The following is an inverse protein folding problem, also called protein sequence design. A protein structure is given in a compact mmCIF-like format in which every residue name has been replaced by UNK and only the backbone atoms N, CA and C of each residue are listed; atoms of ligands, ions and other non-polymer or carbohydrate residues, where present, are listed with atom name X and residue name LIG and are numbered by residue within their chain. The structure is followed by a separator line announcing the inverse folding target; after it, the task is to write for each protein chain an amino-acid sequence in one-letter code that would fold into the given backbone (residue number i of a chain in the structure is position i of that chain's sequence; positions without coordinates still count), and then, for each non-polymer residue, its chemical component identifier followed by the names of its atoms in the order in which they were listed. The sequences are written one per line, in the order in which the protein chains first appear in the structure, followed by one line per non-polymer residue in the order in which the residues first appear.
data_IF_307058044267
#
_entry.id   IF_307058044267
#
_cell.length_a   1.000
_cell.length_b   1.000
_cell.length_c   1.000
_cell.angle_alpha   90.00
_cell.angle_beta   90.00
_cell.angle_gamma   90.00
#
_symmetry.space_group_name_H-M   'P 1'
#
loop_
_entity.id
_entity.type
_entity.pdbx_description
1 polymer ?
#
# COMPACT_ATOMS: atom_id res chain seq x y z
N UNK A 1 1.80 20.74 -9.08
CA UNK A 1 2.55 19.73 -8.71
C UNK A 1 3.17 19.80 -7.41
N UNK A 2 3.72 18.64 -6.47
CA UNK A 2 4.50 19.15 -5.47
C UNK A 2 5.82 19.16 -6.08
N UNK A 3 6.37 18.53 -6.87
CA UNK A 3 7.99 19.03 -7.17
C UNK A 3 7.91 20.22 -8.02
N UNK A 4 6.91 20.51 -8.93
CA UNK A 4 6.84 21.80 -9.81
C UNK A 4 7.08 23.12 -8.38
N UNK A 5 6.05 23.15 -7.69
CA UNK A 5 5.88 24.00 -6.96
C UNK A 5 6.94 24.04 -5.94
N UNK A 6 7.60 22.98 -5.34
CA UNK A 6 8.36 23.10 -3.97
C UNK A 6 9.82 23.00 -4.67
N UNK A 7 9.76 22.84 -5.85
CA UNK A 7 11.56 22.32 -6.34
C UNK A 7 11.65 23.55 -8.00
N UNK A 8 10.60 23.88 -8.15
CA UNK A 8 10.98 24.39 -9.44
C UNK A 8 11.43 23.86 -10.66
N UNK A 9 10.47 22.26 -10.66
CA UNK A 9 11.10 21.43 -11.59
C UNK A 9 10.13 21.78 -12.91
N UNK A 10 10.40 21.62 -14.33
CA UNK A 10 9.82 21.79 -15.65
C UNK A 10 9.33 20.34 -15.13
N UNK A 11 7.75 21.07 -16.28
CA UNK A 11 6.86 19.87 -16.61
C UNK A 11 7.42 18.44 -16.79
N UNK A 12 8.98 18.36 -17.77
CA UNK A 12 9.07 17.11 -18.19
C UNK A 12 10.13 16.19 -17.00
N UNK A 13 10.58 17.18 -15.79
CA UNK A 13 11.51 16.50 -15.16
C UNK A 13 10.50 16.31 -14.05
N UNK A 14 9.46 16.92 -13.92
CA UNK A 14 8.84 16.30 -12.58
C UNK A 14 7.63 15.18 -13.15
N UNK A 15 7.69 14.46 -14.21
CA UNK A 15 7.74 13.13 -14.77
C UNK A 15 8.44 12.21 -14.19
N UNK A 16 10.05 12.72 -14.03
CA UNK A 16 10.98 12.05 -13.37
C UNK A 16 10.68 11.27 -12.12
N UNK A 17 9.76 11.96 -11.55
CA UNK A 17 9.53 11.81 -10.02
C UNK A 17 8.78 10.59 -10.09
N UNK A 18 8.21 10.02 -11.12
CA UNK A 18 7.23 9.01 -11.32
C UNK A 18 8.13 7.79 -11.22
N UNK A 19 9.65 7.82 -11.54
CA UNK A 19 10.31 6.60 -11.57
C UNK A 19 10.29 5.90 -10.12
N UNK A 20 10.62 7.05 -8.90
CA UNK A 20 10.51 6.25 -7.56
C UNK A 20 9.59 5.24 -7.72
N UNK A 21 7.56 5.65 -7.96
CA UNK A 21 6.94 5.05 -8.04
C UNK A 21 7.26 3.36 -8.73
N UNK A 22 7.66 3.65 -10.34
CA UNK A 22 8.15 2.10 -10.84
C UNK A 22 8.82 1.42 -10.10
N UNK A 23 10.21 2.10 -9.55
CA UNK A 23 11.12 1.36 -9.01
C UNK A 23 10.14 0.48 -8.03
N UNK A 24 9.75 1.15 -7.35
CA UNK A 24 8.80 0.53 -6.00
C UNK A 24 7.98 -0.58 -6.60
N UNK A 25 7.23 -0.54 -7.47
CA UNK A 25 6.70 -1.59 -8.05
C UNK A 25 7.29 -2.84 -8.17
N UNK A 26 8.29 -2.29 -9.15
CA UNK A 26 9.20 -3.85 -9.73
C UNK A 26 9.83 -5.11 -8.44
N UNK A 27 10.33 -3.48 -7.70
CA UNK A 27 10.84 -4.33 -6.82
C UNK A 27 10.05 -5.22 -5.34
N UNK A 28 8.92 -4.52 -5.54
CA UNK A 28 6.83 -4.87 -5.06
C UNK A 28 6.83 -6.35 -5.64
N UNK A 29 7.13 -6.54 -7.17
CA UNK A 29 6.48 -7.81 -7.87
C UNK A 29 7.67 -9.12 -7.34
N UNK A 30 9.44 -8.56 -7.43
CA UNK A 30 10.18 -9.28 -6.83
C UNK A 30 10.08 -10.04 -5.83
N UNK A 31 9.89 -9.10 -4.69
CA UNK A 31 9.52 -9.47 -3.09
C UNK A 31 8.31 -10.36 -3.08
N UNK A 32 7.32 -10.07 -3.88
CA UNK A 32 6.53 -10.73 -3.69
C UNK A 32 6.25 -12.15 -4.25
N UNK A 33 6.97 -12.59 -5.50
CA UNK A 33 7.53 -13.78 -6.18
C UNK A 33 8.18 -14.42 -5.62
N UNK A 34 9.34 -13.98 -4.70
CA UNK A 34 10.44 -14.30 -3.74
C UNK A 34 9.64 -15.16 -2.68
N UNK A 35 8.64 -14.14 -2.33
CA UNK A 35 7.59 -14.85 -0.57
C UNK A 35 6.48 -15.35 -0.92
N UNK A 36 5.15 -14.92 -2.18
CA UNK A 36 4.70 -15.78 -1.75
C UNK A 36 4.65 -17.29 -2.79
N UNK A 37 5.35 -17.09 -3.54
CA UNK A 37 5.50 -18.67 -4.68
C UNK A 37 6.35 -19.28 -3.45
N UNK A 38 6.70 -19.36 -2.78
CA UNK A 38 8.19 -20.13 -1.82
C UNK A 38 7.35 -20.75 -0.93
N UNK A 39 6.54 -19.93 -0.32
CA UNK A 39 5.15 -19.83 0.93
C UNK A 39 4.08 -20.84 0.68
N UNK A 40 3.72 -20.79 -1.06
CA UNK A 40 2.30 -21.04 -1.37
C UNK A 40 2.94 -22.46 -2.10
N UNK A 41 3.97 -22.87 -2.40
CA UNK A 41 4.97 -23.88 -2.36
C UNK A 41 4.79 -24.82 -1.51
N UNK A 42 5.60 -24.55 -0.61
CA UNK A 42 5.96 -25.19 0.58
C UNK A 42 4.77 -25.73 1.58
N UNK A 43 4.01 -24.83 1.40
CA UNK A 43 2.29 -25.18 2.11
C UNK A 43 1.72 -25.99 0.78
N UNK A 44 1.56 -26.24 -0.28
CA UNK A 44 1.47 -26.67 -1.21
C UNK A 44 1.62 -28.85 -0.99
N UNK A 45 3.10 -28.20 -0.60
CA UNK A 45 3.32 -29.51 -0.09
C UNK A 45 2.83 -30.46 0.99
N UNK A 46 2.33 -29.91 2.01
CA UNK A 46 1.74 -29.78 3.45
C UNK A 46 0.42 -30.75 3.04
N UNK A 47 -0.30 -30.18 2.18
CA UNK A 47 -1.73 -30.62 1.89
C UNK A 47 -2.85 -29.46 2.34
N UNK A 48 -2.09 -28.43 2.54
CA UNK A 48 -3.06 -27.35 3.40
C UNK A 48 -3.21 -25.86 2.92
N UNK A 49 -3.72 -25.46 1.60
CA UNK A 49 -3.93 -24.42 1.07
C UNK A 49 -4.76 -23.77 1.72
N UNK A 50 -4.50 -23.02 2.73
CA UNK A 50 -5.12 -21.73 3.40
C UNK A 50 -5.02 -20.41 2.76
N UNK A 51 -6.10 -19.79 2.53
CA UNK A 51 -5.70 -17.91 1.69
C UNK A 51 -4.71 -17.47 3.18
N UNK A 52 -5.20 -18.02 4.39
CA UNK A 52 -4.57 -17.05 6.02
C UNK A 52 -2.89 -17.14 5.64
N UNK A 53 -2.38 -18.22 4.77
CA UNK A 53 -0.85 -18.32 4.19
C UNK A 53 -0.13 -17.22 4.10
N UNK A 54 -1.17 -16.16 3.26
CA UNK A 54 -0.70 -14.69 2.86
C UNK A 54 -0.64 -13.71 3.64
N UNK A 55 -1.39 -13.46 4.91
CA UNK A 55 -1.51 -12.59 5.94
C UNK A 55 -0.15 -12.20 6.37
N UNK A 56 1.07 -13.30 6.51
CA UNK A 56 2.21 -13.08 7.43
C UNK A 56 2.81 -12.20 6.15
N UNK A 57 2.87 -11.99 5.14
CA UNK A 57 3.74 -10.81 4.43
C UNK A 57 3.04 -9.45 4.77
N UNK A 58 1.64 -9.17 4.72
CA UNK A 58 0.67 -8.51 4.79
C UNK A 58 0.98 -7.15 6.44
N UNK A 59 1.42 -8.61 7.08
CA UNK A 59 2.05 -8.09 8.48
C UNK A 59 3.28 -7.35 8.39
N UNK A 60 4.55 -7.97 7.23
CA UNK A 60 5.51 -7.45 7.25
C UNK A 60 5.77 -6.14 6.25
N UNK A 61 5.01 -6.26 5.39
CA UNK A 61 5.33 -5.52 4.22
C UNK A 61 4.37 -3.60 4.60
N UNK A 62 3.29 -4.32 5.43
CA UNK A 62 2.51 -3.21 6.08
C UNK A 62 2.84 -1.99 6.71
N UNK A 63 3.93 -2.15 7.67
CA UNK A 63 4.63 -0.90 7.85
C UNK A 63 5.36 -0.06 7.03
N UNK A 64 5.80 -0.54 5.64
CA UNK A 64 6.66 -0.06 4.39
C UNK A 64 5.87 1.41 4.09
N UNK A 65 4.29 1.23 3.92
CA UNK A 65 3.31 2.30 3.87
C UNK A 65 3.43 3.35 4.76
N UNK A 66 2.96 3.39 5.95
CA UNK A 66 3.44 4.46 6.84
C UNK A 66 4.61 5.30 6.72
N UNK A 67 5.74 4.16 7.02
CA UNK A 67 7.04 4.20 6.59
C UNK A 67 7.16 5.77 5.55
N UNK A 68 6.77 5.06 4.55
CA UNK A 68 6.80 5.76 3.09
C UNK A 68 5.94 7.18 2.95
N UNK A 69 4.99 7.13 3.66
CA UNK A 69 4.40 8.26 4.00
C UNK A 69 4.86 9.25 4.63
N UNK A 70 4.90 8.99 5.69
CA UNK A 70 5.97 9.68 6.86
C UNK A 70 7.32 10.17 5.96
N UNK A 71 7.92 9.46 4.76
CA UNK A 71 9.34 9.79 4.21
C UNK A 71 9.00 10.73 3.85
N UNK A 72 8.08 10.78 2.63
CA UNK A 72 7.49 11.67 1.71
C UNK A 72 7.50 12.77 1.95
N UNK A 73 6.15 12.57 2.99
CA UNK A 73 5.73 14.05 3.59
C UNK A 73 6.33 14.87 4.05
N UNK A 74 7.51 14.70 5.27
CA UNK A 74 8.39 15.36 5.93
C UNK A 74 9.90 15.94 4.87
N UNK A 75 10.18 15.29 3.87
CA UNK A 75 11.28 15.58 3.03
C UNK A 75 11.03 16.26 1.98
N UNK A 76 9.80 16.05 1.65
CA UNK A 76 9.06 17.32 0.81
C UNK A 76 8.29 18.62 1.30
N UNK A 77 8.19 18.76 2.69
CA UNK A 77 7.75 19.27 3.78
C UNK A 77 9.00 20.43 4.10
N UNK A 78 10.07 19.49 4.33
CA UNK A 78 11.47 20.23 4.76
C UNK A 78 12.21 20.87 3.35
N UNK A 79 11.72 20.84 2.11
CA UNK A 79 12.55 21.05 0.99
C UNK A 79 13.88 19.97 0.69
N UNK A 80 13.84 19.32 1.55
CA UNK A 80 15.20 18.35 0.83
C UNK A 80 15.58 17.87 -0.16
N UNK A 81 16.77 17.77 -0.66
CA UNK A 81 17.52 17.05 -1.74
C UNK A 81 16.02 16.20 -2.48
N UNK A 82 16.06 16.92 -3.94
CA UNK A 82 14.84 16.55 -4.51
C UNK A 82 14.30 14.58 -4.59
N UNK A 83 15.70 13.66 -4.37
CA UNK A 83 16.15 12.26 -4.47
C UNK A 83 15.19 11.99 -3.33
N UNK A 84 14.94 12.20 -1.94
CA UNK A 84 14.53 12.12 -0.73
C UNK A 84 13.56 11.72 -0.86
N UNK A 85 12.62 12.75 -1.41
CA UNK A 85 11.23 12.05 -1.71
C UNK A 85 10.54 11.25 -2.51
N UNK A 86 11.77 11.25 -3.72
CA UNK A 86 11.78 9.97 -4.68
C UNK A 86 11.72 8.43 -3.85
N UNK A 87 12.93 8.70 -3.10
CA UNK A 87 13.19 7.36 -2.27
C UNK A 87 12.21 6.67 -1.47
N UNK A 88 11.19 7.46 -0.90
CA UNK A 88 10.00 7.45 0.41
C UNK A 88 8.95 7.14 -1.19
N UNK A 89 8.55 7.64 -2.08
CA UNK A 89 8.01 7.32 -3.13
C UNK A 89 7.74 6.08 -3.48
N UNK A 90 9.30 5.02 -3.65
CA UNK A 90 8.98 4.14 -3.51
C UNK A 90 8.53 2.51 -2.89
N UNK A 91 8.37 3.22 -1.75
CA UNK A 91 7.67 2.29 -0.66
C UNK A 91 6.09 2.41 -0.43
N UNK A 92 5.67 3.04 -2.04
CA UNK A 92 4.18 3.56 -1.49
C UNK A 92 3.46 2.35 -2.63
N UNK A 93 4.24 1.92 -3.54
CA UNK A 93 3.63 0.74 -4.18
C UNK A 93 3.46 -0.74 -3.96
N UNK A 94 3.95 -1.08 -2.43
CA UNK A 94 3.67 -2.36 -2.28
C UNK A 94 2.45 -2.39 -1.51
N UNK A 95 1.79 -1.62 -1.36
CA UNK A 95 0.44 -1.86 -0.94
C UNK A 95 -0.63 -2.29 -1.98
N UNK A 96 -0.78 -1.64 -3.21
CA UNK A 96 -1.08 -2.48 -4.34
C UNK A 96 -1.08 -3.73 -4.61
N UNK A 97 0.63 -4.08 -4.15
CA UNK A 97 0.68 -5.51 -4.87
C UNK A 97 0.18 -6.53 -3.00
N UNK A 98 0.00 -5.65 -1.79
CA UNK A 98 -0.57 -6.44 -0.76
C UNK A 98 -2.07 -6.74 -1.28
N UNK A 99 -2.94 -6.18 -1.32
CA UNK A 99 -4.34 -6.06 -2.07
C UNK A 99 -4.69 -7.10 -2.84
N UNK A 100 -3.40 -6.80 -3.97
CA UNK A 100 -4.08 -8.17 -5.21
C UNK A 100 -3.08 -9.37 -4.94
N UNK A 101 -2.36 -9.74 -4.02
CA UNK A 101 -1.64 -10.89 -4.17
C UNK A 101 -3.03 -11.70 -2.65
N UNK A 102 -4.04 -10.85 -2.23
CA UNK A 102 -5.13 -11.09 -1.05
C UNK A 102 -6.48 -11.60 -1.89
N UNK A 103 -6.81 -10.85 -3.00
CA UNK A 103 -7.99 -11.29 -3.48
C UNK A 103 -7.87 -11.97 -4.37
N UNK A 104 -7.00 -12.53 -5.29
CA UNK A 104 -6.42 -13.34 -6.23
C UNK A 104 -7.31 -14.58 -6.83
N UNK A 105 -8.34 -14.81 -5.75
CA UNK A 105 -9.33 -16.07 -6.15
C UNK A 105 -10.91 -16.07 -6.01
N UNK A 106 -10.94 -14.47 -5.47
CA UNK A 106 -12.73 -14.57 -5.35
C UNK A 106 -13.15 -12.84 -6.56
N UNK A 107 -13.55 -13.44 -7.44
CA UNK A 107 -14.20 -12.47 -8.47
C UNK A 107 -14.65 -11.30 -8.03
N UNK A 108 -16.06 -11.75 -7.15
CA UNK A 108 -16.79 -10.47 -6.23
C UNK A 108 -15.51 -9.80 -4.99
N UNK A 109 -14.82 -10.32 -4.41
CA UNK A 109 -14.00 -9.89 -4.08
C UNK A 109 -12.59 -9.01 -4.41
N UNK A 110 -12.32 -9.28 -5.65
CA UNK A 110 -11.54 -8.84 -6.78
C UNK A 110 -12.29 -6.93 -6.97
N UNK A 111 -13.96 -7.98 -7.46
CA UNK A 111 -14.52 -6.23 -7.54
C UNK A 111 -14.86 -5.27 -6.88
N UNK A 112 -15.22 -6.03 -5.65
CA UNK A 112 -15.57 -4.86 -4.19
C UNK A 112 -13.91 -4.10 -3.79
N UNK A 113 -13.23 -4.92 -3.93
CA UNK A 113 -11.61 -4.08 -3.75
C UNK A 113 -11.24 -3.04 -5.20
N UNK A 114 -11.85 -3.74 -6.02
CA UNK A 114 -11.93 -2.04 -6.87
C UNK A 114 -12.70 -1.22 -7.04
N UNK A 115 -14.06 -1.23 -6.79
CA UNK A 115 -14.98 -0.15 -6.46
C UNK A 115 -14.53 0.26 -5.33
N UNK A 116 -13.68 -0.07 -4.23
CA UNK A 116 -13.56 0.60 -3.05
C UNK A 116 -12.45 1.21 -3.06
N UNK A 117 -11.50 0.94 -3.76
CA UNK A 117 -10.02 1.97 -4.57
C UNK A 117 -10.27 2.78 -5.49
N UNK A 118 -11.41 2.79 -6.17
CA UNK A 118 -12.15 3.87 -7.49
C UNK A 118 -12.88 4.46 -6.25
N UNK A 119 -13.61 4.36 -5.26
CA UNK A 119 -14.33 5.86 -4.20
C UNK A 119 -13.22 6.28 -4.20
N UNK A 120 -12.46 5.25 -3.43
CA UNK A 120 -11.55 6.01 -2.18
C UNK A 120 -10.84 6.98 -3.23
N UNK A 121 -9.72 6.37 -3.88
CA UNK A 121 -9.16 7.30 -5.09
C UNK A 121 -9.97 8.24 -6.05
N UNK A 122 -11.14 8.20 -5.90
CA UNK A 122 -12.01 9.42 -6.51
C UNK A 122 -12.34 10.54 -5.12
N UNK A 123 -12.55 10.29 -4.29
CA UNK A 123 -12.35 11.49 -2.89
C UNK A 123 -11.10 11.98 -2.65
N UNK A 124 -10.26 11.47 -2.66
CA UNK A 124 -9.10 11.79 -2.11
C UNK A 124 -8.67 13.46 -2.76
N UNK A 125 -8.57 13.46 -4.34
CA UNK A 125 -9.03 14.24 -4.85
C UNK A 125 -9.73 16.21 -4.24
N UNK A 126 -10.95 15.22 -4.13
CA UNK A 126 -12.21 16.38 -3.28
C UNK A 126 -11.69 16.99 -1.90
N UNK A 127 -10.94 16.62 -1.07
CA UNK A 127 -10.41 16.67 -0.04
C UNK A 127 -8.72 16.82 0.51
N UNK A 128 -8.23 16.23 -0.18
CA UNK A 128 -6.67 16.35 -0.37
C UNK A 128 -6.35 17.32 -0.58
N UNK A 129 -6.92 18.37 -1.50
CA UNK A 129 -6.65 19.81 -1.35
C UNK A 129 -6.39 20.64 -0.55
N UNK A 130 -7.72 20.96 -0.03
CA UNK A 130 -7.78 21.15 1.09
C UNK A 130 -7.37 20.72 2.23
N UNK A 131 -7.18 19.58 2.53
CA UNK A 131 -6.54 19.08 3.48
C UNK A 131 -4.63 19.02 3.45
N UNK A 132 -3.69 19.29 2.58
CA UNK A 132 -2.38 19.85 2.12
C UNK A 132 -2.63 20.96 2.38
N UNK A 133 -3.40 22.03 1.96
CA UNK A 133 -3.34 23.39 2.14
C UNK A 133 -3.54 24.03 3.98
N UNK A 134 -4.37 23.43 4.41
CA UNK A 134 -4.59 23.72 5.92
C UNK A 134 -3.43 22.94 6.79
N UNK A 135 -2.76 22.06 6.41
CA UNK A 135 -1.84 21.04 7.39
C UNK A 135 -0.51 20.89 6.64
N UNK A 136 -0.28 21.14 5.48
CA UNK A 136 1.08 21.11 4.54
C UNK A 136 1.40 19.59 4.35
N UNK A 137 2.37 19.20 3.97
CA UNK A 137 2.15 18.34 2.88
C UNK A 137 3.11 17.12 4.18
N UNK A 138 3.89 17.20 5.18
CA UNK A 138 4.38 16.39 6.37
C UNK A 138 3.08 16.40 7.00
N UNK A 139 2.15 16.85 8.31
CA UNK A 139 0.89 16.85 8.20
C UNK A 139 0.16 16.39 7.49
N UNK A 140 -0.08 16.64 6.28
CA UNK A 140 -0.97 16.10 5.77
C UNK A 140 -1.13 14.83 5.19
N UNK A 141 0.44 14.05 4.90
CA UNK A 141 1.20 12.86 4.86
C UNK A 141 1.03 12.33 5.96
N UNK A 142 1.38 12.66 7.55
CA UNK A 142 1.51 11.99 8.59
C UNK A 142 0.11 11.38 8.78
N UNK A 143 -1.04 12.32 8.52
CA UNK A 143 -2.66 11.68 8.92
C UNK A 143 -2.79 10.44 8.23
N UNK A 144 -2.42 10.74 6.88
CA UNK A 144 -2.62 9.30 6.21
C UNK A 144 -1.87 7.83 6.65
N UNK A 145 -0.31 8.50 6.97
CA UNK A 145 -0.09 7.57 7.50
C UNK A 145 -0.55 7.05 8.77
N UNK A 146 -0.79 7.79 10.10
CA UNK A 146 -1.73 7.89 10.99
C UNK A 146 -3.24 6.61 10.62
N UNK A 147 -3.42 7.19 9.73
CA UNK A 147 -4.64 6.54 9.31
C UNK A 147 -4.13 4.78 8.86
N UNK A 148 -3.27 4.88 7.97
CA UNK A 148 -2.44 3.67 7.16
C UNK A 148 -1.89 2.51 8.72
N UNK A 149 -1.52 2.98 9.70
CA UNK A 149 -1.03 2.85 10.76
C UNK A 149 -2.25 2.04 11.64
N UNK A 150 -3.00 2.43 11.81
CA UNK A 150 -4.78 1.78 12.80
C UNK A 150 -5.27 0.70 11.54
N UNK A 151 -4.87 0.78 10.63
CA UNK A 151 -5.29 -0.49 9.80
C UNK A 151 -4.10 -1.80 9.52
N UNK A 152 -3.03 -1.35 10.16
CA UNK A 152 -2.07 -2.71 10.63
C UNK A 152 -2.80 -3.41 11.20
N UNK A 153 -3.20 -3.23 12.23
CA UNK A 153 -3.90 -4.32 12.94
C UNK A 153 -4.77 -5.50 12.37
N UNK A 154 -5.68 -5.08 11.54
CA UNK A 154 -6.57 -5.98 10.48
C UNK A 154 -5.77 -7.12 10.38
N UNK A 155 -5.09 -7.16 9.20
CA UNK A 155 -4.21 -8.43 8.68
C UNK A 155 -4.05 -9.27 9.87
N UNK A 156 -3.33 -8.59 11.10
CA UNK A 156 -2.78 -9.68 12.45
C UNK A 156 -4.28 -10.39 12.84
N UNK A 157 -5.29 -9.61 13.40
CA UNK A 157 -6.41 -10.14 13.93
C UNK A 157 -6.96 -11.32 12.45
N UNK A 158 -7.49 -10.90 11.20
CA UNK A 158 -7.88 -11.93 10.17
C UNK A 158 -6.91 -12.98 10.61
N UNK A 159 -5.52 -12.94 10.97
CA UNK A 159 -4.62 -14.24 10.45
C UNK A 159 -5.02 -15.26 11.97
N UNK A 160 -5.28 -14.50 12.63
CA UNK A 160 -5.62 -15.18 14.34
C UNK A 160 -6.99 -15.51 14.15
N UNK A 161 -8.16 -14.83 13.96
CA UNK A 161 -9.57 -14.98 14.07
C UNK A 161 -10.12 -15.71 12.43
N UNK A 162 -9.44 -15.47 11.43
CA UNK A 162 -10.05 -15.93 10.17
C UNK A 162 -10.75 -17.03 10.01
N UNK A 163 -9.93 -17.86 10.66
CA UNK A 163 -10.86 -19.44 10.93
C UNK A 163 -11.98 -19.38 11.49
N UNK A 164 -11.81 -18.83 12.73
CA UNK A 164 -12.97 -18.91 13.43
C UNK A 164 -14.11 -18.41 12.34
N UNK A 165 -13.56 -17.30 11.85
CA UNK A 165 -14.97 -16.44 11.42
C UNK A 165 -15.50 -16.94 10.26
N UNK A 166 -14.45 -17.80 9.35
CA UNK A 166 -14.81 -19.06 8.27
C UNK A 166 -15.77 -20.31 8.64
N UNK A 167 -15.67 -20.19 9.78
CA UNK A 167 -16.08 -21.20 10.52
C UNK A 167 -18.12 -21.14 10.47
N UNK A 168 -17.81 -20.00 11.31
CA UNK A 168 -19.38 -19.35 11.47
C UNK A 168 -20.22 -18.98 9.81
N UNK A 169 -19.50 -18.41 8.94
CA UNK A 169 -19.88 -17.90 7.83
C UNK A 169 -19.78 -19.29 6.99
N UNK A 170 -20.32 -20.50 6.90
CA UNK A 170 -21.15 -21.47 5.97
C UNK A 170 -21.86 -20.72 4.86
N UNK A 171 -21.51 -19.55 4.21
CA UNK A 171 -21.77 -19.78 2.73
C UNK A 171 -21.30 -21.21 2.13
N UNK A 172 -22.29 -22.42 1.90
CA UNK A 172 -21.80 -22.99 0.50
C UNK A 172 -21.85 -22.09 -0.31
N UNK A 173 -20.83 -22.19 -1.02
CA UNK A 173 -20.81 -22.17 -2.70
C UNK A 173 -21.11 -23.37 -3.15
#
# INVERSE_FOLDING_TARGET
MVFEEQYGFSTGIAGLTYLGLGVGMILGLYANRLTVDKIASKLAERGTRKPEHRLPMMIFLGPLIPAGLFWYGWSAQAHTHWIVPIIGTSFLPAQTYLVDAYTRYAASAIAANTLLRSILGSMVPLFGYKMYESLGLGWGNSLLGFIAIAFLPLPVLFYKFGERIRMRTTVKL
#
